data_IF_279895814582
#
_entry.id   IF_279895814582
#
_cell.length_a   1.000
_cell.length_b   1.000
_cell.length_c   1.000
_cell.angle_alpha   90.00
_cell.angle_beta   90.00
_cell.angle_gamma   90.00
#
_symmetry.space_group_name_H-M   'P 1'
#
loop_
_entity.id
_entity.type
_entity.pdbx_description
1 polymer ?
#
# COMPACT_ATOMS: atom_id res chain seq x y z
N UNK A 1 28.71 16.89 -10.98
CA UNK A 1 28.25 16.63 -9.97
C UNK A 1 26.88 16.09 -9.65
N UNK A 2 25.90 15.88 -10.53
CA UNK A 2 25.07 14.98 -10.92
C UNK A 2 25.16 13.48 -10.73
N UNK A 3 26.31 13.06 -11.70
CA UNK A 3 26.02 11.60 -11.13
C UNK A 3 26.59 11.19 -9.90
N UNK A 4 27.11 12.01 -9.06
CA UNK A 4 27.78 11.74 -7.40
C UNK A 4 26.20 11.61 -6.26
N UNK A 5 25.44 12.26 -6.58
CA UNK A 5 24.01 12.19 -6.00
C UNK A 5 23.62 11.21 -6.58
N UNK A 6 23.24 10.52 -7.94
CA UNK A 6 22.62 9.68 -8.65
C UNK A 6 23.07 8.21 -8.14
N UNK A 7 24.56 7.92 -7.78
CA UNK A 7 25.55 7.11 -6.69
C UNK A 7 25.08 6.78 -5.62
N UNK A 8 24.99 7.90 -4.57
CA UNK A 8 24.39 8.05 -3.41
C UNK A 8 22.92 7.48 -3.47
N UNK A 9 22.64 8.09 -4.11
CA UNK A 9 21.02 7.32 -4.43
C UNK A 9 20.87 6.05 -4.16
N UNK A 10 21.37 5.62 -5.53
CA UNK A 10 21.85 4.30 -5.46
C UNK A 10 21.94 2.97 -4.28
N UNK A 11 23.19 3.53 -4.07
CA UNK A 11 23.21 3.06 -2.83
C UNK A 11 22.70 3.00 -1.71
N UNK A 12 21.95 4.32 -1.29
CA UNK A 12 20.51 4.01 -0.29
C UNK A 12 19.56 3.42 -0.70
N UNK A 13 19.34 3.15 -1.39
CA UNK A 13 18.49 2.10 -1.90
C UNK A 13 18.49 0.71 -1.83
N UNK A 14 19.60 0.06 -2.47
CA UNK A 14 20.67 -1.07 -2.43
C UNK A 14 20.69 -1.68 -0.60
N UNK A 15 20.80 -0.35 0.65
CA UNK A 15 20.85 -0.69 1.68
C UNK A 15 19.80 -1.12 2.34
N UNK A 16 18.73 0.03 1.90
CA UNK A 16 17.25 -0.39 1.97
C UNK A 16 16.76 -1.44 1.66
N UNK A 17 17.04 -2.21 0.14
CA UNK A 17 16.36 -3.01 -0.24
C UNK A 17 16.80 -4.22 0.42
N UNK A 18 18.68 -4.41 0.59
CA UNK A 18 19.16 -5.34 1.72
C UNK A 18 18.43 -5.31 3.02
N UNK A 19 17.82 -4.38 3.53
CA UNK A 19 17.54 -4.40 5.30
C UNK A 19 15.93 -4.76 5.31
N UNK A 20 15.56 -5.11 3.70
CA UNK A 20 13.97 -5.77 4.02
C UNK A 20 14.36 -7.11 3.39
N UNK A 21 15.23 -7.33 2.42
CA UNK A 21 15.11 -8.84 2.35
C UNK A 21 15.21 -9.41 3.96
N UNK A 22 16.40 -8.94 4.54
CA UNK A 22 17.01 -9.36 6.02
C UNK A 22 16.31 -9.44 6.89
N UNK A 23 14.72 -8.43 6.48
CA UNK A 23 13.63 -7.98 7.78
C UNK A 23 13.11 -8.33 7.25
N UNK A 24 12.46 -9.70 6.59
CA UNK A 24 11.18 -10.40 5.60
C UNK A 24 10.59 -11.21 6.35
N UNK A 25 9.55 -10.98 6.79
CA UNK A 25 8.36 -12.12 7.84
C UNK A 25 7.35 -12.57 7.16
N UNK A 26 7.89 -13.75 6.18
CA UNK A 26 6.61 -14.66 6.02
C UNK A 26 5.26 -14.73 6.42
N UNK A 27 5.63 -14.45 8.02
CA UNK A 27 4.40 -14.75 8.72
C UNK A 27 3.54 -13.11 8.89
N UNK A 28 4.21 -12.29 8.90
CA UNK A 28 3.50 -11.00 8.89
C UNK A 28 2.18 -11.00 9.13
N UNK A 29 1.28 -11.56 7.88
CA UNK A 29 -0.09 -11.43 8.29
C UNK A 29 -0.87 -12.29 8.39
N UNK A 30 -0.45 -13.16 9.18
CA UNK A 30 -0.84 -14.67 10.13
C UNK A 30 -1.54 -14.53 11.42
N UNK A 31 -3.01 -14.26 11.28
CA UNK A 31 -3.53 -14.05 12.14
C UNK A 31 -3.89 -12.58 12.39
N UNK A 32 -3.93 -11.78 11.17
CA UNK A 32 -4.39 -10.10 11.20
C UNK A 32 -5.88 -10.09 10.79
N UNK A 33 -6.20 -9.17 11.54
CA UNK A 33 -7.59 -9.63 11.25
C UNK A 33 -7.85 -7.53 10.94
N UNK A 34 -6.97 -6.93 11.74
CA UNK A 34 -7.25 -5.58 11.74
C UNK A 34 -6.06 -4.46 11.35
N UNK A 35 -6.28 -4.08 10.17
CA UNK A 35 -4.57 -3.56 9.52
C UNK A 35 -4.75 -1.91 9.50
N UNK A 36 -4.18 -1.27 9.98
CA UNK A 36 -4.35 0.54 9.75
C UNK A 36 -3.43 0.93 8.98
N UNK A 37 -3.86 1.81 7.92
CA UNK A 37 -3.19 2.60 6.87
C UNK A 37 -2.91 4.01 7.17
N UNK A 38 -1.58 4.92 7.45
CA UNK A 38 -1.49 6.03 7.62
C UNK A 38 -0.98 6.63 6.62
N UNK A 39 -1.85 7.43 5.77
CA UNK A 39 -1.71 8.11 4.25
C UNK A 39 -2.44 7.44 3.73
N UNK A 40 -3.77 7.01 3.80
CA UNK A 40 -4.93 6.42 3.23
C UNK A 40 -4.97 6.47 2.38
N UNK A 41 -5.56 8.27 1.87
CA UNK A 41 -5.67 8.49 0.47
C UNK A 41 -4.88 8.64 -0.43
N UNK A 42 -3.84 8.49 -0.31
CA UNK A 42 -3.17 8.08 -1.31
C UNK A 42 -3.37 7.03 -2.68
N UNK A 43 -3.65 7.54 -3.97
CA UNK A 43 -3.66 6.51 -4.99
C UNK A 43 -2.41 5.33 -5.07
N UNK A 44 -1.82 5.14 -4.55
CA UNK A 44 -1.12 3.75 -4.60
C UNK A 44 -1.68 3.07 -3.36
N UNK A 45 -2.20 3.72 -2.12
CA UNK A 45 -2.56 3.37 -0.72
C UNK A 45 -3.82 2.59 -0.97
N UNK A 46 -4.90 3.36 -1.66
CA UNK A 46 -5.91 2.66 -1.80
C UNK A 46 -6.19 1.43 -2.56
N UNK A 47 -5.79 1.23 -3.73
CA UNK A 47 -5.59 -0.11 -4.09
C UNK A 47 -5.08 -1.32 -3.06
N UNK A 48 -4.64 -1.03 -2.11
CA UNK A 48 -4.10 -2.68 -1.40
C UNK A 48 -5.24 -2.61 -0.35
N UNK A 49 -5.66 -1.03 0.16
CA UNK A 49 -6.82 -1.03 1.35
C UNK A 49 -8.16 -2.36 0.69
N UNK A 50 -8.32 -2.01 -0.81
CA UNK A 50 -9.38 -2.60 -1.58
C UNK A 50 -9.10 -4.22 -1.72
N UNK A 51 -7.81 -4.15 -1.90
CA UNK A 51 -7.73 -5.64 -1.65
C UNK A 51 -7.52 -6.82 -0.44
N UNK A 52 -6.95 -5.93 0.63
CA UNK A 52 -7.06 -6.39 1.97
C UNK A 52 -8.27 -6.12 2.39
N UNK A 53 -9.22 -5.77 2.14
CA UNK A 53 -10.36 -5.35 2.53
C UNK A 53 -11.08 -6.88 2.17
N UNK A 54 -11.25 -7.22 0.51
CA UNK A 54 -12.02 -7.67 -0.36
C UNK A 54 -11.72 -9.30 0.54
N UNK A 55 -10.37 -9.28 0.97
CA UNK A 55 -9.84 -10.62 1.75
C UNK A 55 -10.77 -10.66 3.21
N UNK A 56 -11.68 -9.85 3.10
CA UNK A 56 -12.49 -10.15 5.01
C UNK A 56 -11.30 -9.17 6.25
N UNK A 57 -10.11 -8.05 5.84
CA UNK A 57 -9.43 -7.36 6.87
C UNK A 57 -10.55 -6.30 7.42
N UNK A 58 -10.65 -5.98 8.59
CA UNK A 58 -10.69 -4.69 8.77
C UNK A 58 -10.19 -3.79 9.13
N UNK A 59 -10.44 -2.81 8.29
CA UNK A 59 -9.29 -1.50 7.23
C UNK A 59 -10.29 -0.26 8.26
N UNK A 60 -8.80 0.09 8.87
CA UNK A 60 -8.92 1.53 9.56
C UNK A 60 -7.80 2.67 8.42
N UNK A 61 -7.76 3.78 8.96
CA UNK A 61 -6.95 4.85 8.10
C UNK A 61 -6.72 6.23 8.40
N UNK A 62 -6.29 7.12 8.57
CA UNK A 62 -5.65 8.35 8.36
C UNK A 62 -5.03 9.13 7.59
N UNK A 63 -5.75 10.50 7.55
CA UNK A 63 -5.17 11.01 6.47
C UNK A 63 -5.15 12.87 6.28
N UNK A 64 -4.80 13.48 6.08
CA UNK A 64 -4.85 14.80 6.39
C UNK A 64 -5.83 15.87 5.81
N UNK A 65 -6.13 15.27 4.59
CA UNK A 65 -6.86 15.68 3.76
C UNK A 65 -8.42 14.56 3.06
N UNK A 66 -9.34 15.22 3.16
CA UNK A 66 -10.52 14.71 2.54
C UNK A 66 -10.57 14.58 1.21
N UNK A 67 -10.05 13.83 0.62
CA UNK A 67 -10.00 13.61 -1.02
C UNK A 67 -11.06 12.30 -1.28
N UNK A 68 -11.06 12.27 -2.76
CA UNK A 68 -12.24 11.78 -3.51
C UNK A 68 -12.09 9.78 -3.37
N UNK A 69 -10.72 9.84 -3.16
CA UNK A 69 -10.47 8.42 -2.40
C UNK A 69 -10.75 7.91 -0.81
N UNK A 70 -10.80 9.04 0.37
CA UNK A 70 -10.99 8.79 1.49
C UNK A 70 -12.55 8.65 1.39
N UNK A 71 -12.89 9.25 0.64
CA UNK A 71 -14.55 8.96 0.20
C UNK A 71 -15.23 7.93 -0.43
N UNK A 72 -13.93 6.89 -0.69
CA UNK A 72 -14.33 6.11 -1.63
C UNK A 72 -14.18 4.53 -0.60
N UNK A 73 -13.16 5.07 0.54
CA UNK A 73 -12.44 4.06 1.18
C UNK A 73 -13.78 4.27 2.60
N UNK A 74 -14.33 5.16 2.79
CA UNK A 74 -16.10 5.30 3.76
C UNK A 74 -16.89 4.42 3.44
N UNK A 75 -17.47 4.58 1.89
CA UNK A 75 -18.24 4.15 1.11
C UNK A 75 -18.32 2.60 0.91
N UNK A 76 -16.72 2.04 1.10
CA UNK A 76 -16.20 0.00 1.27
C UNK A 76 -16.31 0.18 2.51
N UNK A 77 -17.16 0.76 3.85
CA UNK A 77 -16.75 0.31 5.07
C UNK A 77 -15.27 0.57 5.67
N UNK A 78 -14.63 0.91 5.39
CA UNK A 78 -13.28 1.21 5.97
C UNK A 78 -13.60 2.85 6.91
N UNK A 79 -12.93 2.82 8.35
CA UNK A 79 -12.94 3.93 8.89
C UNK A 79 -11.86 5.11 8.95
N UNK A 80 -12.30 5.98 8.35
CA UNK A 80 -10.77 6.89 8.12
C UNK A 80 -11.34 8.46 8.92
N UNK A 81 -9.92 8.40 9.36
CA UNK A 81 -9.49 9.66 10.36
C UNK A 81 -8.97 10.66 9.31
N UNK A 82 -9.30 12.26 9.75
CA UNK A 82 -9.10 13.27 8.60
C UNK A 82 -7.91 14.17 9.66
N UNK A 83 -6.89 13.35 10.46
CA UNK A 83 -5.87 13.74 11.39
C UNK A 83 -5.27 12.53 12.02
N UNK A 84 -3.44 12.98 12.56
CA UNK A 84 -3.12 11.90 13.19
C UNK A 84 -3.30 11.90 14.50
N UNK A 85 -4.00 10.86 15.04
CA UNK A 85 -3.90 11.00 16.58
C UNK A 85 -3.83 9.17 16.79
N UNK A 86 -2.62 9.13 18.10
CA UNK A 86 -2.30 7.71 18.09
C UNK A 86 -3.39 6.70 18.97
N UNK A 87 -4.46 7.46 19.33
CA UNK A 87 -5.53 6.66 19.14
C UNK A 87 -6.33 6.09 18.10
N UNK A 88 -6.36 6.58 17.05
CA UNK A 88 -6.57 5.83 15.80
C UNK A 88 -6.07 4.71 15.25
N UNK A 89 -5.16 4.46 15.80
CA UNK A 89 -4.99 2.59 16.03
C UNK A 89 -5.70 1.61 16.78
N UNK A 90 -6.55 2.21 17.69
CA UNK A 90 -7.37 1.26 18.19
C UNK A 90 -6.72 -0.45 18.36
N UNK A 91 -7.48 -1.14 18.19
CA UNK A 91 -6.85 -2.74 17.79
C UNK A 91 -6.14 -3.09 16.85
N UNK A 92 -5.54 -2.30 16.04
CA UNK A 92 -4.88 -2.54 15.03
C UNK A 92 -3.64 -3.51 14.79
N UNK A 93 -3.55 -4.90 14.44
CA UNK A 93 -2.22 -5.91 14.75
C UNK A 93 -1.00 -5.61 14.01
N UNK A 94 -1.51 -4.57 12.51
CA UNK A 94 -0.65 -4.39 11.69
C UNK A 94 -0.61 -2.82 11.09
N UNK A 95 0.31 -2.09 11.35
CA UNK A 95 0.47 -0.48 10.44
C UNK A 95 0.98 -0.44 9.22
N UNK A 96 0.31 -0.25 8.32
CA UNK A 96 1.24 0.32 6.13
C UNK A 96 0.93 1.81 6.84
N UNK A 97 1.93 2.43 6.63
CA UNK A 97 2.34 3.95 6.30
C UNK A 97 2.71 4.05 4.79
N UNK A 98 2.48 5.50 4.24
CA UNK A 98 3.12 6.09 3.22
C UNK A 98 4.37 6.37 3.36
N UNK A 99 5.36 6.27 1.91
CA UNK A 99 6.47 6.87 2.30
C UNK A 99 7.05 8.32 2.80
N UNK A 100 5.66 9.37 2.51
CA UNK A 100 5.45 10.62 2.93
C UNK A 100 5.23 10.79 4.55
N UNK A 101 5.64 9.87 5.57
CA UNK A 101 4.88 9.71 7.10
C UNK A 101 6.39 9.69 7.47
N UNK A 102 6.43 10.87 8.23
CA UNK A 102 7.94 10.92 9.04
C UNK A 102 7.63 10.16 10.26
N UNK A 103 8.79 9.54 10.81
CA UNK A 103 9.00 9.17 12.18
C UNK A 103 8.27 9.27 13.51
N UNK A 104 8.30 11.19 13.34
CA UNK A 104 7.42 11.57 14.41
C UNK A 104 6.34 12.14 14.62
N UNK A 105 5.44 11.23 13.22
CA UNK A 105 3.97 10.93 13.08
C UNK A 105 3.41 10.35 14.67
N UNK A 106 2.72 10.59 15.04
CA UNK A 106 1.76 10.45 16.18
C UNK A 106 1.56 8.56 16.19
N UNK A 107 1.27 8.48 15.24
CA UNK A 107 0.53 6.93 15.14
C UNK A 107 1.33 5.74 14.78
N UNK A 108 2.58 6.20 14.28
CA UNK A 108 3.43 5.55 13.91
C UNK A 108 3.96 5.37 14.95
N UNK A 109 4.83 6.63 16.18
CA UNK A 109 5.47 6.45 17.03
C UNK A 109 4.59 5.43 18.17
N UNK A 110 3.20 5.65 18.36
CA UNK A 110 2.38 4.53 19.23
C UNK A 110 2.39 3.23 18.85
N UNK A 111 2.44 2.47 17.40
CA UNK A 111 2.82 1.88 16.85
C UNK A 111 3.47 1.08 17.63
N UNK A 112 4.93 1.92 17.28
CA UNK A 112 6.00 1.46 18.06
C UNK A 112 6.05 0.99 19.60
N UNK A 113 5.47 2.01 20.06
CA UNK A 113 5.64 1.83 21.65
C UNK A 113 4.77 0.64 21.87
N UNK A 114 3.43 0.38 21.29
CA UNK A 114 2.99 -0.92 21.37
C UNK A 114 3.31 -2.15 20.89
N UNK A 115 4.80 -2.13 20.34
CA UNK A 115 5.19 -3.52 19.56
C UNK A 115 4.58 -3.77 18.44
N UNK A 116 3.41 -2.55 18.17
CA UNK A 116 2.68 -3.07 16.26
C UNK A 116 3.74 -3.29 15.30
N UNK A 117 3.93 -4.42 14.71
CA UNK A 117 4.59 -3.91 13.40
C UNK A 117 3.50 -3.03 12.55
N UNK A 118 4.93 -2.14 12.20
CA UNK A 118 4.42 -1.31 11.16
C UNK A 118 5.73 -1.28 9.96
N UNK A 119 4.90 -1.29 8.65
CA UNK A 119 5.64 -1.57 7.41
C UNK A 119 4.84 -0.47 6.49
N UNK A 120 6.07 -0.16 5.67
CA UNK A 120 6.23 0.51 4.69
C UNK A 120 5.39 0.62 3.85
N UNK A 121 4.53 1.02 3.03
CA UNK A 121 3.45 0.61 1.38
C UNK A 121 3.89 0.00 0.93
N UNK A 122 5.42 0.22 0.28
CA UNK A 122 5.70 -0.64 -0.89
C UNK A 122 6.18 -2.38 -0.29
N UNK A 123 6.42 -2.52 0.81
CA UNK A 123 6.81 -3.73 1.79
C UNK A 123 5.38 -4.23 1.84
N UNK A 124 4.27 -3.31 1.77
CA UNK A 124 2.96 -4.54 2.06
C UNK A 124 2.95 -4.45 0.46
N UNK A 125 3.16 -3.94 -0.53
CA UNK A 125 2.45 -4.30 -1.85
C UNK A 125 3.62 -5.68 -2.03
N UNK A 126 4.30 -5.68 -1.63
CA UNK A 126 5.07 -6.77 -1.81
C UNK A 126 4.47 -8.23 -1.29
N UNK A 127 4.04 -8.12 -0.08
CA UNK A 127 3.18 -9.27 0.62
C UNK A 127 1.85 -9.41 -0.25
N UNK A 128 0.99 -8.43 -0.67
CA UNK A 128 0.21 -8.46 -1.71
C UNK A 128 0.38 -9.16 -2.51
N UNK A 129 1.29 -8.77 -3.27
CA UNK A 129 2.07 -9.60 -4.72
C UNK A 129 2.35 -10.93 -4.49
N UNK A 130 2.15 -11.64 -3.19
CA UNK A 130 2.47 -12.87 -2.73
C UNK A 130 1.33 -13.68 -2.76
N UNK A 131 -0.08 -12.79 -2.46
CA UNK A 131 -1.26 -13.91 -2.37
C UNK A 131 -1.63 -14.51 -3.25
N UNK A 132 -1.16 -13.84 -4.69
CA UNK A 132 -1.28 -14.44 -5.85
C UNK A 132 -0.52 -15.45 -6.39
N UNK A 133 -1.47 -16.36 -6.78
CA UNK A 133 -0.55 -17.19 -7.73
C UNK A 133 0.78 -16.85 -8.68
N UNK A 134 0.16 -15.80 -9.23
CA UNK A 134 0.66 -15.15 -10.54
C UNK A 134 0.64 -13.95 -10.81
N UNK A 135 1.83 -13.33 -10.53
CA UNK A 135 1.96 -11.87 -9.91
C UNK A 135 2.98 -11.45 -11.20
N UNK A 136 2.44 -10.05 -12.01
CA UNK A 136 3.10 -9.06 -12.92
C UNK A 136 3.99 -7.77 -12.29
N UNK A 137 4.91 -7.64 -12.35
CA UNK A 137 5.16 -6.57 -12.01
C UNK A 137 6.26 -6.02 -12.70
N UNK A 138 5.63 -4.96 -12.80
CA UNK A 138 6.53 -3.81 -13.69
C UNK A 138 7.28 -2.44 -13.21
N UNK A 139 8.03 -2.76 -13.48
CA UNK A 139 9.49 -1.67 -12.65
C UNK A 139 10.21 -1.10 -14.25
N UNK A 140 10.92 -0.06 -13.69
CA UNK A 140 11.46 0.87 -15.20
C UNK A 140 11.33 2.89 -14.83
N UNK A 141 12.06 3.21 -15.44
CA UNK A 141 12.26 4.99 -14.84
C UNK A 141 11.19 5.54 -15.76
N UNK A 142 10.27 4.97 -16.89
CA UNK A 142 9.31 5.29 -17.81
C UNK A 142 8.20 4.41 -17.70
N UNK A 143 6.93 4.41 -17.83
CA UNK A 143 6.27 3.54 -18.79
C UNK A 143 5.37 2.68 -18.03
N UNK A 144 5.33 2.69 -16.20
CA UNK A 144 5.49 1.75 -15.59
C UNK A 144 3.89 1.69 -15.40
N UNK A 145 3.24 2.85 -15.34
CA UNK A 145 1.60 3.04 -15.42
C UNK A 145 0.69 2.61 -16.60
N UNK A 146 2.23 3.37 -17.47
CA UNK A 146 0.92 2.81 -18.96
C UNK A 146 0.71 1.17 -19.14
N UNK A 147 2.34 0.33 -19.02
CA UNK A 147 2.16 -1.06 -18.95
C UNK A 147 1.93 -1.74 -18.29
N UNK A 148 1.30 -1.10 -16.44
CA UNK A 148 0.73 -1.34 -15.93
C UNK A 148 -1.08 -1.86 -16.31
N UNK A 149 -1.13 -0.92 -17.25
CA UNK A 149 -2.81 -0.36 -17.19
C UNK A 149 -3.22 -1.07 -18.51
N UNK A 150 -2.23 -0.97 -19.65
CA UNK A 150 -2.48 -2.14 -20.30
C UNK A 150 -2.66 -3.68 -20.08
N UNK A 151 -1.54 -4.21 -19.27
CA UNK A 151 -1.67 -5.47 -18.98
C UNK A 151 -2.91 -6.11 -18.72
N UNK A 152 -3.27 -4.78 -17.52
CA UNK A 152 -4.76 -5.08 -16.45
C UNK A 152 -5.96 -5.25 -17.99
N UNK A 153 -6.02 -3.79 -18.51
CA UNK A 153 -6.72 -4.11 -19.79
C UNK A 153 -7.10 -5.35 -20.46
N UNK A 154 -5.90 -5.81 -20.93
CA UNK A 154 -6.03 -7.16 -21.80
C UNK A 154 -6.85 -8.01 -20.76
N UNK A 155 -5.83 -8.46 -19.44
CA UNK A 155 -6.73 -9.46 -18.78
C UNK A 155 -8.52 -9.23 -18.05
N UNK A 156 -8.83 -7.90 -17.94
CA UNK A 156 -10.13 -7.94 -17.92
C UNK A 156 -10.82 -8.04 -18.99
N UNK A 157 -10.50 -7.75 -19.96
CA UNK A 157 -10.89 -7.72 -21.94
C UNK A 157 -11.08 -9.85 -22.02
N UNK A 158 -9.90 -10.16 -21.24
CA UNK A 158 -9.99 -11.34 -21.49
C UNK A 158 -10.97 -12.55 -20.46
N UNK A 159 -11.19 -11.81 -19.90
CA UNK A 159 -12.68 -12.28 -18.71
C UNK A 159 -11.81 -12.70 -17.53
N UNK A 160 -10.17 -12.66 -17.13
CA UNK A 160 -9.52 -13.27 -15.84
C UNK A 160 -9.34 -12.42 -14.84
N UNK A 161 -10.33 -11.11 -14.25
CA UNK A 161 -10.45 -10.93 -12.86
C UNK A 161 -9.06 -10.43 -12.39
N UNK A 162 -8.09 -9.98 -13.17
CA UNK A 162 -7.33 -9.57 -12.27
C UNK A 162 -7.31 -8.78 -11.32
N UNK A 163 -6.56 -9.06 -10.06
CA UNK A 163 -6.20 -7.76 -9.33
C UNK A 163 -5.38 -7.06 -9.71
N UNK A 164 -5.17 -5.34 -9.33
CA UNK A 164 -4.42 -5.08 -9.94
C UNK A 164 -3.94 -3.26 -8.95
N UNK A 165 -3.03 -2.95 -9.22
CA UNK A 165 -2.11 -1.73 -8.39
C UNK A 165 -1.35 -1.07 -9.52
N UNK A 166 -2.33 0.25 -9.95
CA UNK A 166 -1.67 1.08 -10.85
C UNK A 166 -1.64 2.28 -10.56
N UNK A 167 -0.36 2.92 -10.65
CA UNK A 167 0.08 4.42 -10.25
C UNK A 167 -0.63 5.55 -11.07
N UNK A 168 -1.72 5.15 -11.68
CA UNK A 168 -2.68 6.54 -12.28
C UNK A 168 -3.87 5.47 -12.61
N UNK A 169 -5.14 6.42 -12.57
CA UNK A 169 -6.52 5.80 -12.86
C UNK A 169 -7.20 5.33 -14.19
N UNK A 170 -7.12 4.14 -14.23
CA UNK A 170 -7.60 3.50 -15.69
C UNK A 170 -9.13 3.26 -15.13
N UNK A 171 -10.01 3.95 -16.29
CA UNK A 171 -11.60 4.23 -16.70
C UNK A 171 -12.32 2.94 -16.29
N UNK A 172 -11.59 1.60 -17.22
CA UNK A 172 -12.22 0.47 -17.29
C UNK A 172 -12.33 -0.36 -15.71
N UNK A 173 -11.43 -0.02 -15.06
CA UNK A 173 -11.73 -0.30 -13.31
C UNK A 173 -12.33 0.49 -12.35
N UNK A 174 -12.54 1.77 -13.02
CA UNK A 174 -13.01 2.92 -12.04
C UNK A 174 -11.94 3.67 -11.07
N UNK A 175 -10.71 3.37 -11.02
CA UNK A 175 -9.61 3.64 -10.28
C UNK A 175 -8.12 3.32 -10.68
N UNK A 176 -7.29 3.58 -9.31
CA UNK A 176 -6.48 3.43 -9.31
C UNK A 176 -6.12 1.82 -9.45
N UNK A 177 -6.67 0.95 -8.94
CA UNK A 177 -6.40 -0.07 -8.65
C UNK A 177 -8.13 -1.18 -8.32
N UNK A 178 -7.75 -2.39 -8.02
CA UNK A 178 -8.87 -3.24 -8.69
C UNK A 178 -8.58 -4.46 -8.15
N UNK A 179 -9.91 -4.77 -6.58
CA UNK A 179 -9.40 -6.49 -6.02
C UNK A 179 -9.69 -7.34 -6.77
N UNK A 180 -9.15 -8.35 -7.52
CA UNK A 180 -9.53 -9.20 -8.45
C UNK A 180 -9.71 -10.86 -7.78
N UNK A 181 -10.18 -11.78 -8.13
CA UNK A 181 -10.19 -12.92 -7.62
C UNK A 181 -8.91 -13.79 -8.00
#
# INVERSE_FOLDING_TARGET
EPYRRQRQMCIRDRVKLMSFIDSYNPHLLDGVQHVHFIGCGGSGTYPLIQILHSRGLTISGSDVEETKITKAERAMGVTVYLEHDAAHLGDAQLVVYSAAIHDENPELKAARARGIPAVERSVMLGYVSRMYSHSVCVSGTHGKTTTTGMITTMLELAGKDPAAVIGGKLPLIGGYGKAGH
#
